data_IF_683425087890
#
_entry.id   IF_683425087890
#
_cell.length_a   1.000
_cell.length_b   1.000
_cell.length_c   1.000
_cell.angle_alpha   90.00
_cell.angle_beta   90.00
_cell.angle_gamma   90.00
#
_symmetry.space_group_name_H-M   'P 1'
#
loop_
_entity.id
_entity.type
_entity.pdbx_description
1 polymer ?
#
# COMPACT_ATOMS: atom_id res chain seq x y z
N UNK A 1 13.19 -5.37 4.17
CA UNK A 1 12.03 -4.72 4.15
C UNK A 1 11.42 -5.94 3.23
N UNK A 2 10.61 -5.76 4.49
CA UNK A 2 9.08 -7.14 3.78
C UNK A 2 8.22 -6.45 3.12
N UNK A 3 6.92 -7.06 2.64
CA UNK A 3 5.61 -6.61 2.00
C UNK A 3 4.97 -7.90 2.55
N UNK A 4 3.51 -7.44 3.25
CA UNK A 4 2.57 -8.16 3.92
C UNK A 4 1.40 -7.49 3.10
N UNK A 5 0.96 -9.22 2.57
CA UNK A 5 -0.46 -8.70 1.50
C UNK A 5 -2.03 -9.29 2.66
N UNK A 6 -2.82 -8.55 3.20
CA UNK A 6 -3.51 -8.57 4.61
C UNK A 6 -4.82 -9.25 3.48
N UNK A 7 -5.22 -9.27 2.63
CA UNK A 7 -5.89 -9.72 1.85
C UNK A 7 -5.91 -9.61 0.47
N UNK A 8 -6.56 -10.85 -0.09
CA UNK A 8 -6.43 -10.94 -1.84
C UNK A 8 -7.75 -11.15 -2.49
N UNK A 9 -8.79 -10.10 -2.69
CA UNK A 9 -9.90 -9.60 -3.24
C UNK A 9 -9.52 -9.04 -4.54
N UNK A 10 -9.60 -9.94 -5.33
CA UNK A 10 -9.49 -9.66 -6.99
C UNK A 10 -8.91 -8.28 -7.40
N UNK A 11 -9.16 -7.02 -7.47
CA UNK A 11 -8.16 -6.14 -7.48
C UNK A 11 -8.03 -5.34 -5.90
N UNK A 12 -8.61 -5.40 -5.04
CA UNK A 12 -8.47 -4.59 -3.82
C UNK A 12 -7.97 -4.99 -2.67
N UNK A 13 -6.48 -4.97 -2.98
CA UNK A 13 -5.51 -5.36 -2.04
C UNK A 13 -4.61 -4.63 -1.48
N UNK A 14 -4.52 -5.09 0.03
CA UNK A 14 -4.57 -4.16 1.30
C UNK A 14 -2.81 -4.54 1.75
N UNK A 15 -1.90 -4.02 1.73
CA UNK A 15 -0.93 -3.72 2.15
C UNK A 15 -0.10 -3.17 3.37
N UNK A 16 0.69 -3.77 3.74
CA UNK A 16 2.12 -3.68 5.10
C UNK A 16 3.06 -3.62 4.39
N UNK A 17 3.64 -2.49 4.36
CA UNK A 17 5.30 -2.82 4.20
C UNK A 17 6.23 -2.31 5.54
N UNK A 18 6.77 -3.45 5.77
CA UNK A 18 7.54 -3.35 6.97
C UNK A 18 9.20 -3.20 6.83
N UNK A 19 10.04 -2.35 6.97
CA UNK A 19 11.46 -2.03 7.05
C UNK A 19 12.08 -2.44 8.40
N UNK A 20 13.19 -2.42 8.64
CA UNK A 20 13.66 -2.52 10.12
C UNK A 20 13.46 -1.74 11.28
N UNK A 21 13.01 -0.15 10.64
CA UNK A 21 11.97 0.76 11.65
C UNK A 21 10.91 1.41 11.60
N UNK A 22 10.79 1.15 10.47
CA UNK A 22 9.36 1.72 9.49
C UNK A 22 8.50 0.85 8.91
N UNK A 23 7.29 1.47 9.03
CA UNK A 23 6.09 1.34 9.09
C UNK A 23 4.81 1.77 7.65
N UNK A 24 4.65 1.58 6.86
CA UNK A 24 3.68 2.18 5.54
C UNK A 24 2.85 1.48 5.50
N UNK A 25 0.96 1.78 5.84
CA UNK A 25 -0.02 0.90 5.57
C UNK A 25 -0.82 1.58 4.46
N UNK A 26 -0.35 1.02 3.38
CA UNK A 26 -0.88 0.84 1.85
C UNK A 26 -2.97 0.36 1.63
N UNK A 27 -3.87 1.10 1.68
CA UNK A 27 -5.32 1.02 1.79
C UNK A 27 -5.40 0.25 2.69
N UNK A 28 -5.14 0.35 4.11
CA UNK A 28 -5.20 -0.61 5.05
C UNK A 28 -6.99 -0.30 5.60
N UNK A 29 -7.79 -1.34 5.13
CA UNK A 29 -8.91 -1.44 5.95
C UNK A 29 -8.99 -2.67 6.52
N UNK A 30 -9.70 -2.90 7.47
CA UNK A 30 -10.49 -4.53 7.65
C UNK A 30 -11.36 -4.60 8.37
N UNK A 31 -12.55 -5.54 8.44
CA UNK A 31 -13.34 -5.97 9.46
C UNK A 31 -12.97 -5.66 10.96
N UNK A 32 -11.48 -6.80 11.11
CA UNK A 32 -10.64 -6.84 12.15
C UNK A 32 -9.37 -5.98 12.23
N UNK A 33 -9.46 -4.70 11.94
CA UNK A 33 -8.63 -3.95 11.48
C UNK A 33 -7.25 -3.80 12.45
N UNK A 34 -8.05 -3.48 14.16
CA UNK A 34 -6.76 -3.84 15.40
C UNK A 34 -6.33 -4.72 15.39
N UNK A 35 -6.59 -5.95 15.19
CA UNK A 35 -6.25 -7.35 14.84
C UNK A 35 -5.16 -7.50 13.87
N UNK A 36 -5.55 -7.04 12.80
CA UNK A 36 -4.86 -7.26 11.69
C UNK A 36 -3.41 -6.21 11.91
N UNK A 37 -4.04 -5.03 12.56
CA UNK A 37 -2.52 -4.12 13.12
C UNK A 37 -1.43 -4.56 14.12
N UNK A 38 -2.20 -4.97 15.02
CA UNK A 38 -1.36 -6.06 15.83
C UNK A 38 -0.47 -7.22 15.74
N UNK A 39 -0.94 -8.04 14.78
CA UNK A 39 -0.12 -9.03 14.28
C UNK A 39 1.03 -7.94 13.02
N UNK A 40 1.39 -6.81 12.89
CA UNK A 40 2.28 -6.45 12.17
C UNK A 40 3.13 -5.49 13.50
N UNK A 41 2.65 -5.30 13.93
CA UNK A 41 3.47 -4.87 15.62
C UNK A 41 4.20 -6.05 16.03
N UNK A 42 3.28 -7.21 15.96
CA UNK A 42 4.39 -7.97 16.09
C UNK A 42 5.72 -8.27 15.58
N UNK A 43 5.92 -7.91 14.54
CA UNK A 43 7.34 -8.19 13.10
C UNK A 43 7.82 -6.52 14.13
N UNK A 44 6.90 -5.69 14.08
CA UNK A 44 7.97 -4.31 14.42
C UNK A 44 7.15 -3.31 15.47
N UNK A 45 7.36 -3.76 16.81
CA UNK A 45 6.77 -3.54 17.84
C UNK A 45 6.99 -1.90 18.18
N UNK A 46 7.66 -1.05 18.00
CA UNK A 46 7.90 0.25 18.12
C UNK A 46 8.48 0.85 16.16
N UNK A 47 7.54 0.79 15.86
CA UNK A 47 7.97 1.47 14.41
C UNK A 47 8.61 2.95 14.72
N UNK A 48 9.53 3.43 13.97
CA UNK A 48 10.24 5.09 14.08
C UNK A 48 8.90 5.92 13.26
N UNK A 49 8.36 5.47 12.54
CA UNK A 49 7.97 6.02 11.66
C UNK A 49 6.87 5.60 11.28
N UNK A 50 5.09 5.93 11.05
CA UNK A 50 4.42 5.18 10.13
C UNK A 50 3.85 6.26 9.19
N UNK A 51 3.55 5.81 8.14
CA UNK A 51 2.89 5.80 7.34
C UNK A 51 1.20 5.83 6.53
N UNK A 52 0.38 6.21 6.45
CA UNK A 52 -0.76 6.35 6.10
C UNK A 52 -1.23 6.73 4.72
N UNK A 53 -1.16 5.84 3.93
CA UNK A 53 -1.37 5.71 2.48
C UNK A 53 -2.64 5.29 1.61
N UNK A 54 -3.68 6.06 1.39
CA UNK A 54 -4.18 6.34 -0.14
C UNK A 54 -4.48 6.08 -1.26
N UNK A 55 -5.31 4.97 -2.03
CA UNK A 55 -4.63 5.03 -3.51
C UNK A 55 -5.89 5.67 -4.17
N UNK A 56 -7.29 6.14 -3.27
CA UNK A 56 -8.60 6.81 -4.04
C UNK A 56 -8.99 7.37 -2.65
N UNK A 57 -9.62 8.32 -2.75
CA UNK A 57 -10.83 9.07 -1.84
C UNK A 57 -12.15 7.71 -2.05
N UNK A 58 -11.96 7.52 -0.38
CA UNK A 58 -12.86 5.84 -0.43
C UNK A 58 -13.71 6.52 1.30
N UNK A 59 -14.57 6.62 1.49
CA UNK A 59 -15.20 6.52 2.72
C UNK A 59 -14.73 5.82 3.54
N UNK A 60 -14.59 4.31 3.23
CA UNK A 60 -14.18 2.97 4.48
C UNK A 60 -12.72 2.86 4.49
N UNK A 61 -12.14 3.35 3.37
CA UNK A 61 -10.38 3.50 3.85
C UNK A 61 -10.03 5.00 4.78
N UNK A 62 -11.18 6.33 4.57
CA UNK A 62 -10.95 7.05 5.04
C UNK A 62 -11.39 6.94 6.53
N UNK A 63 -12.66 5.86 6.87
CA UNK A 63 -12.50 5.74 8.21
C UNK A 63 -11.83 5.02 8.93
N UNK A 64 -11.01 4.07 7.88
CA UNK A 64 -10.34 3.17 8.71
C UNK A 64 -8.91 3.21 9.09
N UNK A 65 -8.58 5.00 7.86
CA UNK A 65 -7.40 5.65 8.38
C UNK A 65 -7.63 6.68 9.79
N UNK A 66 -8.53 7.25 9.79
CA UNK A 66 -9.02 7.59 11.18
C UNK A 66 -8.81 7.09 12.38
N UNK A 67 -9.60 5.75 12.59
CA UNK A 67 -9.50 4.60 13.28
C UNK A 67 -7.88 4.22 13.56
N UNK A 68 -7.05 4.13 12.37
CA UNK A 68 -5.73 4.02 12.71
C UNK A 68 -5.31 5.18 13.06
N UNK A 69 -5.24 6.37 12.92
CA UNK A 69 -4.55 7.62 13.41
C UNK A 69 -5.02 7.40 15.03
N UNK A 70 -6.12 6.83 15.42
CA UNK A 70 -6.25 7.18 16.51
C UNK A 70 -5.54 5.48 17.78
N UNK A 71 -5.11 5.00 17.11
CA UNK A 71 -4.33 3.81 17.26
C UNK A 71 -2.65 4.34 17.19
N UNK A 72 -2.39 5.09 16.44
CA UNK A 72 -0.92 5.13 16.16
C UNK A 72 -1.16 6.83 15.59
N UNK A 73 -1.01 7.25 17.03
CA UNK A 73 -1.43 8.89 16.95
C UNK A 73 0.27 9.84 16.18
N UNK A 74 0.85 9.02 16.39
CA UNK A 74 2.04 9.68 15.56
C UNK A 74 2.37 9.42 14.10
N UNK A 75 1.04 8.33 13.25
CA UNK A 75 1.41 8.46 11.65
C UNK A 75 1.25 9.46 10.81
N UNK A 76 2.16 9.71 9.73
CA UNK A 76 2.05 10.70 8.68
C UNK A 76 0.93 10.21 7.81
N UNK A 77 -0.11 10.26 7.54
CA UNK A 77 -1.57 10.38 6.49
C UNK A 77 -0.78 11.23 5.20
N UNK A 78 -0.28 10.40 4.26
CA UNK A 78 -0.25 10.99 2.72
C UNK A 78 -1.24 10.79 2.20
N UNK A 79 -1.73 12.04 2.26
CA UNK A 79 -2.98 12.29 0.92
C UNK A 79 -3.25 12.99 -0.18
N UNK A 80 -2.81 12.58 -1.59
CA UNK A 80 -2.07 13.25 -2.25
C UNK A 80 -3.03 14.03 -2.81
N UNK A 81 -4.18 13.99 -2.36
CA UNK A 81 -5.53 14.91 -2.67
C UNK A 81 -5.22 15.93 -4.48
N UNK A 82 -5.70 16.72 -4.45
CA UNK A 82 -4.89 17.54 -5.92
C UNK A 82 -3.25 17.97 -5.54
N UNK A 83 -2.85 18.12 -4.61
CA UNK A 83 -1.35 19.11 -4.00
C UNK A 83 -0.58 17.96 -4.70
N UNK A 84 0.08 19.13 -5.64
CA UNK A 84 1.22 18.59 -6.59
C UNK A 84 2.59 18.45 -5.51
N UNK A 85 2.63 19.26 -4.97
CA UNK A 85 3.34 19.16 -3.67
C UNK A 85 3.31 17.43 -2.95
N UNK A 86 2.85 16.74 -2.94
CA UNK A 86 2.91 15.23 -2.52
C UNK A 86 3.25 14.34 -3.46
N UNK A 87 2.93 15.12 -4.98
CA UNK A 87 4.11 14.14 -5.96
C UNK A 87 5.60 14.17 -5.34
N UNK A 88 6.49 14.79 -4.75
CA UNK A 88 7.89 15.13 -4.43
C UNK A 88 7.89 13.92 -3.89
N UNK A 89 8.73 13.27 -4.47
CA UNK A 89 9.41 11.56 -3.51
C UNK A 89 10.04 11.70 -2.55
N UNK A 90 9.33 10.61 -1.74
CA UNK A 90 9.27 10.63 -0.25
C UNK A 90 10.53 9.55 -0.04
N UNK A 91 11.01 9.28 1.27
CA UNK A 91 11.91 8.36 2.11
C UNK A 91 11.25 7.62 2.99
N UNK A 92 11.22 6.25 2.66
CA UNK A 92 11.10 5.29 3.39
C UNK A 92 12.35 4.26 3.28
N UNK A 93 12.75 4.42 4.68
CA UNK A 93 13.59 3.39 5.14
C UNK A 93 15.03 3.41 3.74
N UNK A 94 15.63 4.79 3.33
CA UNK A 94 16.74 4.99 2.30
C UNK A 94 15.87 4.69 1.41
N UNK A 95 14.72 3.97 1.12
CA UNK A 95 14.51 3.99 -0.81
C UNK A 95 13.35 5.37 -0.69
N UNK A 96 12.99 5.84 -2.29
CA UNK A 96 12.04 6.52 -2.91
C UNK A 96 11.08 6.04 -2.73
N UNK A 97 9.84 6.70 -1.92
CA UNK A 97 8.32 6.56 -2.45
C UNK A 97 7.42 7.24 -3.13
N UNK A 98 7.57 6.56 -4.32
CA UNK A 98 7.06 8.00 -5.71
C UNK A 98 5.44 7.88 -5.23
N UNK A 99 5.17 9.23 -5.66
CA UNK A 99 3.14 8.96 -6.32
C UNK A 99 3.17 9.34 -7.50
N UNK A 100 2.53 8.14 -7.94
CA UNK A 100 2.04 8.47 -9.22
C UNK A 100 0.88 9.12 -9.49
N UNK A 101 0.31 9.86 -10.16
CA UNK A 101 -1.33 10.46 -10.38
C UNK A 101 -1.57 9.79 -11.65
N UNK A 102 -2.64 8.58 -11.18
CA UNK A 102 -3.14 8.05 -12.36
C UNK A 102 -4.65 8.45 -12.89
N UNK A 103 -4.76 9.37 -12.44
CA UNK A 103 -6.40 10.52 -12.94
C UNK A 103 -7.42 9.99 -12.49
N UNK A 104 -8.72 11.22 -12.25
CA UNK A 104 -10.02 10.40 -11.93
C UNK A 104 -9.76 10.12 -10.04
N UNK A 105 -9.17 10.92 -9.46
CA UNK A 105 -8.85 10.80 -8.26
C UNK A 105 -8.13 9.41 -8.02
N UNK A 106 -7.56 9.05 -8.53
CA UNK A 106 -6.40 7.45 -8.20
C UNK A 106 -5.05 7.79 -8.73
N UNK A 107 -4.38 7.12 -7.76
CA UNK A 107 -2.86 7.32 -7.54
C UNK A 107 -2.31 5.86 -6.99
N UNK A 108 -0.74 5.73 -7.85
CA UNK A 108 -0.38 4.51 -7.33
C UNK A 108 0.85 4.99 -6.59
N UNK A 109 1.34 4.37 -6.23
CA UNK A 109 3.06 4.13 -4.91
C UNK A 109 3.97 3.31 -5.58
N UNK A 110 5.08 3.94 -5.75
CA UNK A 110 6.43 3.12 -6.30
C UNK A 110 7.21 3.12 -5.38
N UNK A 111 7.26 1.98 -4.77
CA UNK A 111 8.58 1.96 -3.88
C UNK A 111 9.52 0.80 -3.83
N UNK A 112 10.99 1.17 -3.83
CA UNK A 112 11.59 0.46 -4.39
C UNK A 112 11.49 -0.62 -5.71
N UNK A 113 11.34 -2.03 -5.54
CA UNK A 113 11.06 -3.08 -6.45
C UNK A 113 9.52 -3.30 -7.09
N UNK A 114 8.79 -2.20 -5.73
CA UNK A 114 7.38 -2.47 -5.77
C UNK A 114 6.54 -1.68 -6.47
N UNK A 115 5.34 -2.23 -6.92
CA UNK A 115 4.09 -1.08 -7.33
C UNK A 115 2.70 -1.47 -6.91
N UNK A 116 2.46 -0.28 -6.12
CA UNK A 116 1.34 -0.56 -5.89
C UNK A 116 0.00 0.15 -6.87
N UNK A 117 -0.71 -0.79 -7.22
CA UNK A 117 -2.22 0.21 -8.39
C UNK A 117 -3.49 0.57 -7.45
N UNK A 118 -3.55 -0.41 -6.21
CA UNK A 118 -4.62 -0.41 -5.51
C UNK A 118 -5.53 -0.22 -6.14
N UNK A 119 -7.17 0.30 -6.42
CA UNK A 119 -8.13 0.05 -6.84
C UNK A 119 -8.26 1.06 -8.32
N UNK A 120 -6.99 1.60 -8.82
CA UNK A 120 -6.68 2.14 -9.91
C UNK A 120 -7.30 0.80 -11.15
N UNK A 121 -7.65 -0.35 -10.59
CA UNK A 121 -8.57 -1.15 -11.91
C UNK A 121 -9.51 -1.79 -11.04
N UNK A 122 -10.80 -1.51 -10.82
CA UNK A 122 -12.10 -2.02 -10.28
C UNK A 122 -12.10 -3.91 -10.68
N UNK A 123 -12.71 -4.35 -9.58
CA UNK A 123 -13.06 -5.51 -9.11
C UNK A 123 -13.23 -6.56 -10.54
N UNK A 124 -13.17 -5.65 -11.84
CA UNK A 124 -13.50 -6.55 -13.21
C UNK A 124 -12.17 -6.27 -14.06
N UNK A 125 -10.98 -5.57 -13.58
CA UNK A 125 -10.04 -5.32 -14.07
C UNK A 125 -10.05 -4.09 -14.78
N UNK A 126 -11.09 -2.85 -15.16
CA UNK A 126 -11.17 -2.28 -15.47
C UNK A 126 -10.57 -1.14 -15.42
N UNK A 127 -9.98 -0.12 -15.87
CA UNK A 127 -8.88 0.82 -16.12
C UNK A 127 -9.83 1.85 -15.37
N UNK A 128 -9.91 2.46 -14.08
CA UNK A 128 -10.60 3.46 -13.39
C UNK A 128 -10.04 5.19 -13.77
N UNK A 129 -8.76 5.26 -13.43
CA UNK A 129 -7.66 6.42 -13.85
C UNK A 129 -8.28 6.95 -15.60
N UNK A 130 -7.61 7.34 -15.82
CA UNK A 130 -7.67 8.75 -16.73
C UNK A 130 -6.64 8.56 -18.23
N UNK A 131 -6.26 8.85 -19.06
CA UNK A 131 -5.37 8.62 -20.77
C UNK A 131 -4.11 8.80 -20.16
N UNK A 132 -4.26 9.46 -19.02
CA UNK A 132 -2.92 10.28 -19.05
C UNK A 132 -1.57 9.44 -18.17
N UNK A 133 -2.89 8.64 -16.45
CA UNK A 133 -2.40 7.67 -15.71
C UNK A 133 -2.15 6.12 -16.83
N UNK A 134 -2.84 6.39 -17.37
CA UNK A 134 -2.75 4.71 -18.64
C UNK A 134 -1.06 5.08 -19.47
N UNK A 135 -0.89 6.58 -19.82
CA UNK A 135 0.73 6.77 -20.06
C UNK A 135 1.68 6.50 -19.28
N UNK A 136 1.52 7.03 -17.90
CA UNK A 136 2.23 7.28 -16.79
C UNK A 136 2.94 5.01 -16.69
N UNK A 137 1.72 4.48 -16.21
CA UNK A 137 1.57 3.56 -15.74
C UNK A 137 2.75 2.43 -17.27
N UNK A 138 2.34 2.81 -18.53
CA UNK A 138 2.73 1.98 -19.85
C UNK A 138 4.06 2.49 -19.66
N UNK A 139 4.87 3.17 -19.45
CA UNK A 139 6.28 4.27 -18.81
C UNK A 139 6.76 3.45 -17.54
N UNK A 140 6.36 3.56 -16.48
CA UNK A 140 6.81 3.09 -15.22
C UNK A 140 6.87 1.27 -15.65
N UNK A 141 5.85 0.73 -16.27
CA UNK A 141 5.92 -0.74 -16.40
C UNK A 141 7.20 -1.21 -17.74
N UNK A 142 7.11 -0.31 -18.27
CA UNK A 142 8.32 -0.71 -19.26
C UNK A 142 9.72 -0.67 -17.92
N UNK A 143 9.85 0.13 -17.34
CA UNK A 143 10.85 0.25 -16.11
C UNK A 143 11.07 -0.37 -15.08
N UNK A 144 9.80 -1.48 -14.41
CA UNK A 144 10.08 -1.97 -13.24
C UNK A 144 9.39 -2.97 -13.61
N UNK A 145 10.77 -4.13 -13.64
CA UNK A 145 10.80 -5.58 -13.65
C UNK A 145 9.44 -6.63 -12.54
N UNK A 146 9.23 -6.13 -11.46
CA UNK A 146 8.34 -6.25 -10.70
C UNK A 146 6.92 -5.77 -10.63
N UNK A 147 6.44 -5.54 -11.36
CA UNK A 147 5.29 -5.37 -11.73
C UNK A 147 4.02 -5.79 -11.20
N UNK A 148 2.89 -5.39 -10.68
CA UNK A 148 1.85 -6.38 -9.93
C UNK A 148 2.08 -6.27 -8.50
N UNK A 149 1.56 -5.80 -7.61
CA UNK A 149 0.98 -5.84 -6.55
C UNK A 149 -0.61 -6.57 -6.64
N UNK A 150 -0.20 -8.14 -7.49
CA UNK A 150 -1.00 -8.82 -7.58
C UNK A 150 -0.32 -10.14 -7.74
N UNK A 151 0.25 -11.62 -6.92
CA UNK A 151 1.04 -12.24 -7.17
C UNK A 151 1.32 -13.47 -8.04
N UNK A 152 1.81 -13.07 -9.30
CA UNK A 152 2.50 -13.90 -10.14
C UNK A 152 3.59 -15.33 -9.42
N UNK A 153 4.21 -14.33 -9.09
CA UNK A 153 5.65 -15.07 -8.38
C UNK A 153 6.98 -14.47 -7.90
N UNK A 154 6.34 -13.91 -6.78
CA UNK A 154 7.55 -13.09 -5.85
C UNK A 154 7.61 -14.11 -4.42
N UNK A 155 8.42 -14.71 -4.47
CA UNK A 155 8.96 -15.59 -2.99
C UNK A 155 9.15 -14.71 -1.72
N UNK A 156 8.93 -13.21 -1.22
CA UNK A 156 8.92 -12.19 -0.69
C UNK A 156 7.15 -12.12 -0.05
N UNK A 157 6.14 -12.23 -0.67
CA UNK A 157 5.30 -11.56 -0.26
C UNK A 157 4.83 -13.15 0.57
N UNK A 158 4.48 -12.85 2.00
CA UNK A 158 3.99 -13.47 3.13
C UNK A 158 2.76 -13.22 2.73
N UNK A 159 2.22 -14.49 2.77
CA UNK A 159 0.56 -14.62 2.80
C UNK A 159 0.37 -14.76 4.41
N UNK A 160 -0.14 -13.78 5.15
CA UNK A 160 -0.57 -13.87 6.40
C UNK A 160 -1.70 -15.30 6.44
N UNK A 161 -2.26 -15.60 6.25
CA UNK A 161 -2.79 -17.21 6.30
C UNK A 161 -1.68 -18.03 5.94
N UNK A 162 -0.45 -17.91 5.11
CA UNK A 162 0.60 -18.73 5.34
C UNK A 162 1.19 -19.14 6.30
N UNK A 163 1.59 -17.63 7.37
CA UNK A 163 2.39 -17.51 8.35
C UNK A 163 1.49 -18.13 9.58
N UNK A 164 0.18 -18.68 9.47
CA UNK A 164 -0.74 -19.60 10.27
C UNK A 164 -0.44 -20.74 10.54
N UNK A 165 0.46 -21.83 8.97
CA UNK A 165 0.37 -22.67 9.27
C UNK A 165 1.74 -22.63 9.85
N UNK A 166 2.64 -22.12 9.58
CA UNK A 166 4.29 -22.06 9.86
C UNK A 166 4.59 -22.17 11.53
N UNK A 167 3.46 -21.53 12.39
CA UNK A 167 3.52 -22.04 14.08
C UNK A 167 3.07 -22.76 14.28
N UNK A 168 2.26 -23.61 13.51
CA UNK A 168 1.60 -25.08 13.96
C UNK A 168 2.33 -26.27 13.80
N UNK A 169 3.53 -25.80 13.08
CA UNK A 169 4.38 -27.07 12.99
C UNK A 169 5.80 -26.92 14.10
#
# INVERSE_FOLDING_TARGET
MHLFCLEKTGFANRYAVVSEEDLLLLDFQSDTLEEDLDRILEYLPEPRRVWLLQTRPDAALSAARERLQCLLPDAESLDPGYDLTALTPWRFSGHLLNILPMGNEHWAFALADWLFLGAVRDARGRWCGDDLGRKILTRQGALRRRLWAFPATAEKVVDLAALRALRAA
#
